data_IF_362202473689
#
_entry.id   IF_362202473689
#
_cell.length_a   1.000
_cell.length_b   1.000
_cell.length_c   1.000
_cell.angle_alpha   90.00
_cell.angle_beta   90.00
_cell.angle_gamma   90.00
#
_symmetry.space_group_name_H-M   'P 1'
#
loop_
_entity.id
_entity.type
_entity.pdbx_description
1 polymer ?
#
# COMPACT_ATOMS: atom_id res chain seq x y z
N UNK A 1 -18.91 -31.75 -15.71
CA UNK A 1 -17.50 -30.92 -13.90
C UNK A 1 -17.07 -30.37 -14.94
N UNK A 2 -17.71 -28.90 -15.05
CA UNK A 2 -17.00 -27.30 -15.52
C UNK A 2 -16.71 -26.44 -14.21
N UNK A 3 -15.41 -26.30 -14.53
CA UNK A 3 -14.83 -25.68 -13.39
C UNK A 3 -14.85 -24.24 -14.60
N UNK A 4 -15.46 -23.21 -14.42
CA UNK A 4 -15.57 -21.98 -15.06
C UNK A 4 -14.12 -21.17 -15.35
N UNK A 5 -14.04 -21.06 -16.81
CA UNK A 5 -12.27 -20.59 -16.75
C UNK A 5 -12.56 -18.98 -16.02
N UNK A 6 -14.17 -18.14 -15.43
CA UNK A 6 -13.92 -17.73 -15.05
C UNK A 6 -13.61 -17.97 -13.01
N UNK A 7 -13.79 -18.51 -12.73
CA UNK A 7 -13.45 -19.14 -11.45
C UNK A 7 -11.77 -19.60 -11.62
N UNK A 8 -11.05 -19.98 -12.78
CA UNK A 8 -10.13 -20.29 -12.49
C UNK A 8 -8.96 -19.10 -13.00
N UNK A 9 -10.10 -17.97 -13.75
CA UNK A 9 -9.41 -16.54 -13.85
C UNK A 9 -9.62 -15.68 -12.31
N UNK A 10 -10.05 -15.89 -11.92
CA UNK A 10 -10.54 -15.19 -10.57
C UNK A 10 -9.25 -15.79 -9.63
N UNK A 11 -9.32 -17.33 -9.64
CA UNK A 11 -7.56 -17.53 -8.64
C UNK A 11 -6.42 -17.43 -9.27
N UNK A 12 -6.55 -17.38 -10.73
CA UNK A 12 -5.29 -15.91 -11.20
C UNK A 12 -5.74 -14.68 -11.33
N UNK A 13 -5.56 -14.75 -9.98
CA UNK A 13 -4.52 -13.76 -9.58
C UNK A 13 -4.51 -12.81 -8.59
N UNK A 14 -5.81 -12.83 -8.17
CA UNK A 14 -5.68 -11.78 -6.39
C UNK A 14 -4.69 -12.15 -5.50
N UNK A 15 -4.40 -13.77 -5.41
CA UNK A 15 -2.72 -13.67 -4.44
C UNK A 15 -1.87 -13.53 -4.56
N UNK A 16 -1.17 -13.73 -6.14
CA UNK A 16 -0.32 -13.03 -6.62
C UNK A 16 0.10 -11.37 -6.95
N UNK A 17 -1.40 -10.94 -7.20
CA UNK A 17 -1.19 -9.63 -7.54
C UNK A 17 -1.44 -8.81 -6.26
N UNK A 18 -2.07 -9.60 -4.91
CA UNK A 18 -1.87 -9.27 -3.63
C UNK A 18 -0.39 -9.19 -2.92
N UNK A 19 0.37 -10.34 -3.69
CA UNK A 19 1.79 -10.63 -2.99
C UNK A 19 2.60 -9.11 -3.74
N UNK A 20 2.57 -9.02 -5.14
CA UNK A 20 3.04 -8.23 -5.89
C UNK A 20 2.19 -7.10 -4.93
N UNK A 21 1.42 -6.73 -4.73
CA UNK A 21 0.95 -5.27 -3.83
C UNK A 21 1.51 -5.00 -2.29
N UNK A 22 1.57 -6.34 -1.51
CA UNK A 22 2.66 -6.29 -0.34
C UNK A 22 4.15 -6.08 -0.76
N UNK A 23 4.58 -6.82 -1.39
CA UNK A 23 5.71 -6.02 -2.18
C UNK A 23 6.10 -4.77 -2.33
N UNK A 24 5.01 -4.40 -3.38
CA UNK A 24 5.42 -2.82 -3.41
C UNK A 24 4.98 -1.51 -1.99
N UNK A 25 4.28 -2.44 -1.37
CA UNK A 25 3.69 -1.18 -0.12
C UNK A 25 4.98 -1.49 1.05
N UNK A 26 5.62 -2.56 0.63
CA UNK A 26 6.93 -2.79 1.83
C UNK A 26 8.43 -1.80 1.40
N UNK A 27 8.44 -1.97 0.10
CA UNK A 27 9.51 -1.22 -0.19
C UNK A 27 9.00 0.50 -0.31
N UNK A 28 7.75 0.97 -0.47
CA UNK A 28 7.42 2.32 -0.22
C UNK A 28 7.47 2.21 1.23
N UNK A 29 7.09 1.61 2.17
CA UNK A 29 7.05 1.94 3.47
C UNK A 29 9.01 2.19 3.59
N UNK A 30 9.62 1.18 3.66
CA UNK A 30 11.00 1.35 3.88
C UNK A 30 11.53 2.66 3.23
N UNK A 31 11.24 3.27 1.78
CA UNK A 31 11.46 4.64 1.98
C UNK A 31 10.70 5.58 2.51
N UNK A 32 9.66 5.37 2.87
CA UNK A 32 9.06 6.35 4.01
C UNK A 32 9.83 6.27 5.12
N UNK A 33 10.27 5.17 5.58
CA UNK A 33 10.81 5.29 6.87
C UNK A 33 12.07 5.90 6.51
N UNK A 34 13.36 5.92 5.73
CA UNK A 34 14.61 6.19 4.98
C UNK A 34 14.33 7.88 5.44
N UNK A 35 13.31 8.37 4.75
CA UNK A 35 13.24 9.49 4.89
C UNK A 35 12.63 10.20 6.11
N UNK A 36 11.33 9.86 6.66
CA UNK A 36 11.04 9.89 8.05
C UNK A 36 12.09 10.30 9.32
N UNK A 37 13.34 9.07 9.12
CA UNK A 37 14.51 9.76 10.06
C UNK A 37 15.62 10.94 9.39
N UNK A 38 15.20 10.60 7.79
CA UNK A 38 16.33 11.81 7.47
C UNK A 38 16.65 13.24 8.16
N UNK A 39 18.13 13.22 8.73
CA UNK A 39 18.59 14.40 9.44
C UNK A 39 18.78 15.71 9.02
N UNK A 40 18.70 15.37 7.53
CA UNK A 40 19.51 16.26 6.40
C UNK A 40 18.24 17.23 5.88
N UNK A 41 16.47 16.56 6.03
CA UNK A 41 15.25 17.14 5.68
C UNK A 41 15.04 17.89 6.87
N UNK A 42 13.51 19.07 6.83
CA UNK A 42 13.06 19.62 7.63
C UNK A 42 12.47 18.99 8.65
N UNK A 43 12.23 19.05 9.98
CA UNK A 43 11.30 18.44 10.79
C UNK A 43 9.64 18.30 9.84
N UNK A 44 9.24 19.02 9.10
CA UNK A 44 8.03 18.87 8.69
C UNK A 44 7.98 18.13 7.28
N UNK A 45 9.49 17.84 6.68
CA UNK A 45 9.14 16.87 5.95
C UNK A 45 9.05 15.57 6.36
N UNK A 46 10.17 15.26 7.65
CA UNK A 46 10.06 13.92 8.22
C UNK A 46 8.86 13.70 8.59
N UNK A 47 8.46 14.76 9.37
CA UNK A 47 6.47 14.22 9.90
C UNK A 47 5.64 14.19 8.97
N UNK A 48 5.93 14.52 7.46
CA UNK A 48 5.05 14.19 6.09
C UNK A 48 5.28 12.65 6.20
N UNK A 49 6.95 12.04 5.64
CA UNK A 49 7.43 10.96 5.79
C UNK A 49 6.40 10.08 6.41
N UNK A 50 6.77 10.54 7.76
CA UNK A 50 6.53 9.44 8.92
C UNK A 50 4.96 9.42 8.94
N UNK A 51 4.07 10.60 8.43
CA UNK A 51 2.17 9.90 8.46
C UNK A 51 2.12 9.23 7.37
N UNK A 52 3.11 9.33 5.92
CA UNK A 52 2.90 8.41 4.70
C UNK A 52 3.40 6.81 5.37
N UNK A 53 4.04 7.01 6.09
CA UNK A 53 4.60 5.18 6.67
C UNK A 53 3.95 4.74 7.38
N UNK A 54 3.11 5.62 8.60
CA UNK A 54 1.85 5.00 9.64
C UNK A 54 0.98 4.46 8.82
N UNK A 55 0.42 5.45 7.38
CA UNK A 55 -0.69 5.38 6.38
C UNK A 55 -0.10 4.09 5.79
N UNK A 56 0.86 3.91 5.57
CA UNK A 56 1.29 2.72 4.32
C UNK A 56 1.26 1.34 5.43
N UNK A 57 1.64 1.33 6.57
CA UNK A 57 1.56 0.43 7.68
C UNK A 57 0.19 -0.48 7.96
N UNK A 58 -1.17 0.80 7.73
CA UNK A 58 -1.85 0.56 7.70
C UNK A 58 -2.82 0.04 6.74
N UNK A 59 -2.44 0.24 5.63
CA UNK A 59 -2.87 -0.22 4.41
C UNK A 59 -2.10 -1.33 4.14
N UNK A 60 -0.87 -2.02 4.54
CA UNK A 60 -0.74 -3.57 4.81
C UNK A 60 -1.11 -4.03 5.11
N UNK A 61 -1.70 -3.93 6.05
CA UNK A 61 -2.57 -4.51 7.51
C UNK A 61 -3.65 -4.77 7.08
N UNK A 62 -4.34 -3.86 5.84
CA UNK A 62 -5.60 -4.00 5.79
C UNK A 62 -5.89 -5.17 4.31
N UNK A 63 -4.71 -5.26 3.49
CA UNK A 63 -4.05 -6.33 2.70
C UNK A 63 -3.86 -7.54 2.79
N UNK A 64 -3.31 -7.55 4.01
CA UNK A 64 -3.13 -9.10 4.61
C UNK A 64 -4.16 -9.63 5.15
N UNK A 65 -4.97 -9.14 5.85
CA UNK A 65 -6.05 -9.29 6.84
C UNK A 65 -7.73 -9.11 6.21
N UNK A 66 -7.75 -8.84 4.97
CA UNK A 66 -9.12 -8.52 4.05
C UNK A 66 -8.58 -8.86 2.53
N UNK A 67 -9.78 -10.09 2.34
CA UNK A 67 -10.16 -10.42 0.90
C UNK A 67 -11.04 -9.31 -0.03
N UNK A 68 -11.29 -7.99 0.43
CA UNK A 68 -12.21 -7.24 -0.42
C UNK A 68 -11.18 -6.52 -1.12
N UNK A 69 -11.11 -6.99 -2.62
CA UNK A 69 -9.92 -6.13 -3.70
C UNK A 69 -10.38 -4.65 -3.57
N UNK A 70 -12.20 -4.28 -3.42
CA UNK A 70 -12.71 -2.85 -4.01
C UNK A 70 -12.36 -1.97 -2.38
N UNK A 71 -12.08 -2.72 -1.30
CA UNK A 71 -11.45 -2.18 -0.29
C UNK A 71 -10.75 -1.66 -0.40
N UNK A 72 -9.82 -2.79 -0.91
CA UNK A 72 -8.12 -2.24 -0.98
C UNK A 72 -7.66 -1.33 -1.57
N UNK A 73 -8.85 -1.45 -3.24
CA UNK A 73 -8.40 -0.48 -3.98
C UNK A 73 -9.01 1.22 -3.45
N UNK A 74 -9.72 1.28 -2.69
CA UNK A 74 -10.37 2.18 -2.02
C UNK A 74 -8.94 3.33 -0.91
N UNK A 75 -8.71 1.91 -0.22
CA UNK A 75 -7.51 2.30 0.42
C UNK A 75 -6.02 2.84 -0.16
N UNK A 76 -5.96 2.42 -1.35
CA UNK A 76 -4.95 2.95 -2.03
C UNK A 76 -4.96 3.90 -3.20
N UNK A 77 -6.24 4.17 -3.15
CA UNK A 77 -6.16 5.92 -3.62
C UNK A 77 -6.36 7.15 -2.79
N UNK A 78 -6.85 6.10 -1.12
CA UNK A 78 -6.50 7.15 -0.32
C UNK A 78 -4.54 7.72 0.04
N UNK A 79 -4.17 6.77 0.02
CA UNK A 79 -3.09 6.77 0.08
C UNK A 79 -1.85 7.57 -0.71
N UNK A 80 -2.59 7.78 -2.23
CA UNK A 80 -1.92 8.00 -2.92
C UNK A 80 -2.57 9.85 -2.76
N UNK A 81 -3.84 10.14 -2.72
CA UNK A 81 -4.19 11.25 -2.01
C UNK A 81 -3.42 11.55 -1.21
N UNK A 82 -3.24 11.08 -0.14
CA UNK A 82 -2.35 11.47 0.96
C UNK A 82 -0.84 12.05 0.37
N UNK A 83 -0.10 10.99 -0.36
CA UNK A 83 1.10 11.45 -0.70
C UNK A 83 1.09 13.22 -1.04
N UNK A 84 -0.15 13.30 -2.39
CA UNK A 84 -0.39 14.12 -2.97
C UNK A 84 -0.37 15.55 -1.74
N UNK A 85 -1.35 15.50 -0.73
CA UNK A 85 -1.88 16.39 0.26
C UNK A 85 -0.45 16.58 1.20
N UNK A 86 0.40 15.93 1.05
CA UNK A 86 1.63 16.28 2.10
C UNK A 86 3.12 16.73 0.92
N UNK A 87 2.88 16.93 -0.55
CA UNK A 87 3.97 17.59 -0.91
C UNK A 87 5.01 16.54 -1.64
N UNK A 88 4.63 15.07 -1.14
CA UNK A 88 5.33 14.06 -1.55
C UNK A 88 5.54 13.64 -2.64
#
# INVERSE_FOLDING_TARGET
>A
MNISVTKFLEKINTEELRERMIEQLRELMDIAHKHSVDEELSVKERQNWARLEAYIAQTLNSIINDYDISNIKKKLNELKKLAEELDL
#
